data_IF_393108769298
#
_entry.id   IF_393108769298
#
_cell.length_a   1.000
_cell.length_b   1.000
_cell.length_c   1.000
_cell.angle_alpha   90.00
_cell.angle_beta   90.00
_cell.angle_gamma   90.00
#
_symmetry.space_group_name_H-M   'P 1'
#
loop_
_entity.id
_entity.type
_entity.pdbx_description
1 polymer ?
#
# COMPACT_ATOMS: atom_id res chain seq x y z
N UNK A 1 -0.98 0.77 26.12
CA UNK A 1 -1.87 -0.24 25.10
C UNK A 1 -0.79 -0.28 24.28
N UNK A 2 -0.70 -1.87 24.01
CA UNK A 2 0.28 -2.37 22.80
C UNK A 2 -0.38 -2.30 21.50
N UNK A 3 -0.09 -2.28 20.40
CA UNK A 3 -0.29 -2.21 18.92
C UNK A 3 0.62 -3.40 18.50
N UNK A 4 -0.40 -4.38 17.70
CA UNK A 4 -0.14 -5.55 17.37
C UNK A 4 -0.26 -5.36 15.90
N UNK A 5 0.54 -6.37 14.77
CA UNK A 5 0.16 -6.46 13.66
C UNK A 5 -0.41 -7.42 13.95
N UNK A 6 -1.72 -7.52 13.32
CA UNK A 6 -2.38 -8.94 13.20
C UNK A 6 -2.08 -9.93 11.99
N UNK A 7 -2.44 -9.38 10.99
CA UNK A 7 -2.50 -9.48 9.72
C UNK A 7 -1.14 -8.38 8.63
N UNK A 8 -0.79 -8.91 7.28
CA UNK A 8 -0.53 -8.34 6.37
C UNK A 8 -1.00 -8.98 4.91
N UNK A 9 -0.35 -8.31 3.73
CA UNK A 9 -0.74 -8.78 2.29
C UNK A 9 0.11 -7.54 1.62
N UNK A 10 1.41 -8.36 0.71
CA UNK A 10 1.29 -7.32 -0.34
C UNK A 10 1.08 -7.72 -1.98
N UNK A 11 0.69 -6.84 -2.60
CA UNK A 11 0.53 -7.69 -4.21
C UNK A 11 1.31 -6.65 -5.13
N UNK A 12 2.38 -7.28 -5.68
CA UNK A 12 3.06 -6.43 -6.43
C UNK A 12 3.31 -7.65 -8.06
N UNK A 13 4.25 -7.51 -8.81
CA UNK A 13 4.20 -8.17 -9.97
C UNK A 13 5.54 -9.51 -10.06
N UNK A 14 5.94 -9.19 -7.93
CA UNK A 14 6.27 -10.84 -8.11
C UNK A 14 5.53 -11.90 -7.11
N UNK A 15 3.95 -11.11 -6.75
CA UNK A 15 3.14 -12.39 -6.24
C UNK A 15 1.98 -11.38 -5.29
N UNK A 16 0.87 -12.61 -5.47
CA UNK A 16 -0.61 -11.87 -4.90
C UNK A 16 -0.52 -11.91 -3.51
N UNK A 17 0.40 -12.23 -2.57
CA UNK A 17 0.70 -12.67 -1.01
C UNK A 17 2.18 -11.69 -0.40
N UNK A 18 2.41 -11.54 0.77
CA UNK A 18 3.27 -11.53 1.09
C UNK A 18 4.34 -12.32 1.22
N UNK A 19 3.40 -13.35 1.44
CA UNK A 19 4.77 -14.80 1.36
C UNK A 19 5.14 -15.05 0.05
N UNK A 20 4.57 -15.24 -1.26
CA UNK A 20 4.92 -15.26 -2.47
C UNK A 20 5.85 -14.21 -2.98
N UNK A 21 5.57 -12.90 -2.39
CA UNK A 21 6.65 -11.95 -2.49
C UNK A 21 8.02 -12.31 -1.98
N UNK A 22 8.13 -12.37 -0.83
CA UNK A 22 9.36 -12.63 0.16
C UNK A 22 9.71 -14.09 -0.87
N UNK A 23 9.56 -14.91 -1.04
CA UNK A 23 9.97 -16.00 -1.37
C UNK A 23 10.55 -16.17 -3.22
N UNK A 24 9.77 -15.04 -3.49
CA UNK A 24 10.46 -14.56 -5.10
C UNK A 24 12.00 -13.48 -4.71
N UNK A 25 11.81 -12.36 -3.76
CA UNK A 25 12.78 -11.71 -3.44
C UNK A 25 14.07 -12.97 -2.73
N UNK A 26 13.77 -13.53 -1.77
CA UNK A 26 14.47 -15.27 -1.47
C UNK A 26 15.63 -15.50 -2.53
N UNK A 27 14.58 -15.87 -3.43
CA UNK A 27 15.16 -16.31 -5.02
C UNK A 27 15.71 -15.77 -5.68
N UNK A 28 16.17 -14.45 -5.02
CA UNK A 28 16.81 -13.26 -6.27
C UNK A 28 15.90 -12.85 -7.39
N UNK A 29 14.67 -13.15 -7.33
CA UNK A 29 13.36 -12.54 -8.42
C UNK A 29 13.73 -11.67 -8.64
N UNK A 30 13.68 -10.53 -9.53
CA UNK A 30 13.16 -9.12 -9.90
C UNK A 30 12.11 -9.17 -10.96
N UNK A 31 11.22 -8.39 -10.70
CA UNK A 31 10.18 -7.88 -12.18
C UNK A 31 10.59 -6.35 -12.48
N UNK A 32 11.12 -5.74 -12.31
CA UNK A 32 12.12 -4.59 -12.90
C UNK A 32 12.69 -5.30 -14.44
N UNK A 33 12.16 -4.24 -15.36
CA UNK A 33 12.27 -4.52 -16.65
C UNK A 33 12.14 -3.13 -17.59
N UNK A 34 12.77 -3.54 -18.68
CA UNK A 34 13.16 -2.01 -19.68
C UNK A 34 11.52 -1.76 -20.63
N UNK A 35 10.84 -0.73 -20.46
CA UNK A 35 9.50 -0.90 -21.55
C UNK A 35 10.48 -0.16 -22.53
N UNK A 36 9.81 -0.40 -23.53
CA UNK A 36 10.00 0.33 -24.95
C UNK A 36 9.23 1.88 -24.77
N UNK A 37 9.94 2.65 -25.82
CA UNK A 37 9.23 3.78 -26.38
C UNK A 37 7.83 4.02 -26.67
N UNK A 38 6.75 4.80 -26.00
CA UNK A 38 5.47 4.94 -26.65
C UNK A 38 4.62 3.76 -25.77
N UNK A 39 5.47 3.05 -24.95
CA UNK A 39 4.62 2.08 -23.95
C UNK A 39 3.80 2.83 -22.72
N UNK A 40 2.39 2.53 -23.05
CA UNK A 40 1.50 3.37 -21.76
C UNK A 40 1.43 5.10 -22.69
N UNK A 41 1.82 5.62 -23.66
CA UNK A 41 1.65 6.69 -24.38
C UNK A 41 3.10 7.34 -23.80
N UNK A 42 3.81 6.89 -23.00
CA UNK A 42 5.42 7.69 -22.78
C UNK A 42 5.94 7.66 -23.76
N UNK A 43 6.38 8.74 -24.59
CA UNK A 43 7.79 8.85 -25.17
C UNK A 43 8.92 8.25 -25.51
N UNK A 44 9.24 8.60 -24.03
CA UNK A 44 10.47 7.94 -23.89
C UNK A 44 10.50 6.33 -23.48
N UNK A 45 11.28 5.61 -23.71
CA UNK A 45 11.70 4.08 -22.81
C UNK A 45 11.56 4.16 -21.49
N UNK A 46 11.55 3.38 -20.80
CA UNK A 46 11.64 3.41 -18.82
C UNK A 46 12.45 2.36 -18.40
N UNK A 47 12.28 2.08 -17.16
CA UNK A 47 12.56 0.94 -16.39
C UNK A 47 11.50 1.30 -15.26
N UNK A 48 10.73 -0.03 -15.06
CA UNK A 48 9.93 -0.01 -14.13
C UNK A 48 9.27 -1.57 -14.00
N UNK A 49 8.52 -1.52 -12.99
CA UNK A 49 7.86 -2.96 -12.38
C UNK A 49 6.41 -2.19 -12.32
N UNK A 50 5.86 -2.65 -13.38
CA UNK A 50 4.32 -2.63 -13.93
C UNK A 50 3.03 -4.02 -13.37
N UNK A 51 2.25 -3.65 -12.78
CA UNK A 51 1.00 -5.04 -13.16
C UNK A 51 0.15 -4.94 -14.36
N UNK A 52 0.07 -3.34 -14.61
CA UNK A 52 -0.70 -2.79 -15.49
C UNK A 52 -2.23 -3.33 -14.73
N UNK A 53 -2.83 -2.76 -13.56
CA UNK A 53 -3.73 -3.17 -12.48
C UNK A 53 -4.76 -1.57 -13.11
N UNK A 54 -5.94 -1.77 -12.67
CA UNK A 54 -6.81 -0.74 -11.87
C UNK A 54 -6.37 -0.36 -10.54
N UNK A 55 -6.11 1.17 -9.68
CA UNK A 55 -5.79 1.39 -8.55
C UNK A 55 -6.91 0.61 -7.86
N UNK A 56 -7.51 0.98 -7.98
CA UNK A 56 -9.08 0.95 -6.03
C UNK A 56 -9.15 -0.96 -6.39
N UNK A 57 -8.82 -1.44 -7.87
CA UNK A 57 -9.34 -2.73 -7.74
C UNK A 57 -7.54 -3.30 -6.64
N UNK A 58 -6.35 -2.98 -6.96
CA UNK A 58 -5.30 -3.32 -6.81
C UNK A 58 -5.19 -2.79 -5.23
N UNK A 59 -6.19 -1.75 -4.51
CA UNK A 59 -5.82 -1.87 -3.31
C UNK A 59 -6.77 -2.45 -2.70
N UNK A 60 -7.84 -2.44 -3.55
CA UNK A 60 -8.99 -3.24 -2.57
C UNK A 60 -8.70 -4.62 -2.40
N UNK A 61 -7.82 -5.51 -3.13
CA UNK A 61 -7.37 -6.91 -2.72
C UNK A 61 -6.58 -6.84 -1.89
N UNK A 62 -5.82 -5.99 -1.89
CA UNK A 62 -4.52 -5.89 -0.78
C UNK A 62 -5.25 -6.09 0.41
N UNK A 63 -6.16 -5.12 0.76
CA UNK A 63 -7.07 -5.02 1.75
C UNK A 63 -7.67 -6.11 2.29
N UNK A 64 -8.76 -6.67 1.11
CA UNK A 64 -9.34 -7.62 1.83
C UNK A 64 -8.65 -8.92 1.73
N UNK A 65 -7.66 -9.33 1.33
CA UNK A 65 -6.58 -10.34 1.82
C UNK A 65 -5.90 -10.25 3.10
N UNK A 66 -5.46 -9.46 3.63
CA UNK A 66 -5.42 -8.79 4.78
C UNK A 66 -6.50 -8.64 5.60
N UNK A 67 -7.71 -8.83 5.52
CA UNK A 67 -8.42 -8.07 6.23
C UNK A 67 -8.90 -10.20 6.68
N UNK A 68 -9.20 -10.57 5.47
CA UNK A 68 -9.80 -12.33 5.84
C UNK A 68 -8.34 -12.92 6.29
N UNK A 69 -7.08 -12.81 6.32
CA UNK A 69 -6.32 -13.03 6.68
C UNK A 69 -6.00 -12.85 8.61
N UNK A 70 -6.31 -11.58 8.91
CA UNK A 70 -6.13 -11.25 10.19
C UNK A 70 -7.83 -12.18 11.45
N UNK A 71 -8.79 -12.36 10.84
CA UNK A 71 -9.83 -12.90 11.57
C UNK A 71 -10.62 -11.97 11.69
N UNK A 72 -10.42 -10.54 11.89
CA UNK A 72 -11.06 -9.11 12.49
C UNK A 72 -12.38 -9.64 11.96
N UNK A 73 -13.44 -8.97 13.17
CA UNK A 73 -14.79 -8.88 12.14
C UNK A 73 -14.95 -6.62 12.23
N UNK A 74 -14.51 -6.96 10.68
CA UNK A 74 -15.28 -5.72 10.08
C UNK A 74 -15.82 -4.88 10.38
N UNK A 75 -17.39 -5.80 10.58
CA UNK A 75 -18.46 -4.96 10.22
C UNK A 75 -19.16 -4.18 11.96
N UNK A 76 -17.59 -4.23 12.76
CA UNK A 76 -16.89 -3.51 14.02
C UNK A 76 -16.85 -1.56 13.61
N UNK A 77 -17.88 -0.89 14.06
CA UNK A 77 -17.62 0.34 14.32
C UNK A 77 -16.95 0.94 14.61
N UNK A 78 -15.69 -0.14 15.08
CA UNK A 78 -14.24 0.37 15.61
C UNK A 78 -13.39 0.30 15.01
N UNK A 79 -13.34 -0.01 13.81
CA UNK A 79 -12.67 -0.52 12.49
C UNK A 79 -12.10 0.56 11.68
N UNK A 80 -10.92 1.35 11.40
CA UNK A 80 -10.92 2.29 10.68
C UNK A 80 -9.51 1.75 9.40
N UNK A 81 -10.56 2.32 8.18
CA UNK A 81 -9.54 2.02 6.38
C UNK A 81 -8.72 3.62 7.04
N UNK A 82 -7.26 3.13 6.46
CA UNK A 82 -6.45 4.36 6.34
C UNK A 82 -5.89 4.29 4.84
N UNK A 83 -6.11 5.28 3.76
CA UNK A 83 -5.74 4.93 2.98
C UNK A 83 -4.49 5.79 3.13
N UNK A 84 -3.14 5.16 2.24
CA UNK A 84 -1.52 5.94 1.99
C UNK A 84 -1.72 5.90 0.58
N UNK A 85 -1.84 6.90 0.14
CA UNK A 85 -1.43 6.81 -1.23
C UNK A 85 -1.05 8.64 -2.01
N UNK A 86 -0.33 8.72 -3.32
CA UNK A 86 -0.07 10.66 -3.61
C UNK A 86 -1.31 10.73 -4.64
N UNK A 87 -1.60 9.67 -5.64
CA UNK A 87 -2.10 10.16 -6.44
C UNK A 87 -3.10 9.62 -6.82
N UNK A 88 -3.50 8.48 -5.98
CA UNK A 88 -4.60 7.59 -6.63
C UNK A 88 -4.73 6.80 -8.04
N UNK A 89 -5.69 7.23 -8.04
CA UNK A 89 -6.63 6.79 -9.78
C UNK A 89 -6.13 7.77 -10.83
N UNK A 90 -4.86 8.62 -10.83
CA UNK A 90 -4.41 9.75 -11.52
C UNK A 90 -4.57 9.52 -13.07
N UNK A 91 -4.27 8.20 -13.53
CA UNK A 91 -4.32 7.46 -14.67
C UNK A 91 -5.80 7.90 -15.68
N UNK A 92 -7.01 8.16 -14.86
CA UNK A 92 -8.47 8.26 -15.00
C UNK A 92 -8.69 10.18 -15.39
N UNK A 93 -7.97 10.89 -15.34
CA UNK A 93 -7.67 12.62 -14.80
C UNK A 93 -8.09 12.57 -16.89
N UNK A 94 -8.97 13.70 -16.71
CA UNK A 94 -9.39 13.83 -17.84
C UNK A 94 -10.54 12.80 -18.57
N UNK A 95 -10.71 11.47 -18.13
CA UNK A 95 -11.81 10.66 -18.86
C UNK A 95 -12.66 10.31 -17.68
N UNK A 96 -12.79 10.69 -16.56
CA UNK A 96 -14.40 10.73 -15.55
C UNK A 96 -13.73 11.97 -15.02
N UNK A 97 -15.20 12.04 -14.00
CA UNK A 97 -15.21 13.34 -13.49
C UNK A 97 -14.32 13.59 -12.09
N UNK A 98 -13.82 14.98 -12.17
CA UNK A 98 -12.71 14.85 -11.17
C UNK A 98 -13.09 14.62 -9.65
N UNK A 99 -13.95 15.11 -9.16
CA UNK A 99 -14.21 15.14 -8.01
C UNK A 99 -14.43 13.32 -7.85
N UNK A 100 -14.43 12.31 -8.80
CA UNK A 100 -13.96 10.91 -8.47
C UNK A 100 -12.42 10.43 -8.24
N UNK A 101 -11.63 11.08 -8.64
CA UNK A 101 -10.10 11.40 -8.11
C UNK A 101 -9.81 12.04 -7.34
N UNK A 102 -10.55 12.20 -6.53
CA UNK A 102 -10.05 12.55 -5.03
C UNK A 102 -9.69 11.60 -4.43
N UNK A 103 -8.66 11.92 -3.59
CA UNK A 103 -8.19 10.58 -2.63
C UNK A 103 -9.01 10.11 -1.41
N UNK A 104 -9.73 11.31 -0.96
CA UNK A 104 -10.86 10.83 -0.04
C UNK A 104 -12.31 9.73 -0.58
N UNK A 105 -12.44 10.23 -1.84
CA UNK A 105 -13.75 9.68 -2.74
C UNK A 105 -13.30 8.49 -2.73
N UNK A 106 -11.83 8.37 -3.23
CA UNK A 106 -11.53 6.57 -3.27
C UNK A 106 -11.60 5.80 -2.50
N UNK A 107 -10.53 6.81 -1.42
CA UNK A 107 -10.59 5.72 -0.08
C UNK A 107 -11.63 5.21 0.74
N UNK A 108 -13.53 6.22 0.43
CA UNK A 108 -14.57 5.90 0.78
C UNK A 108 -15.30 4.64 -0.16
N UNK A 109 -14.92 4.54 -1.51
CA UNK A 109 -15.21 3.49 -2.31
C UNK A 109 -14.26 2.34 -2.04
N UNK A 110 -13.29 2.28 -1.45
CA UNK A 110 -12.47 1.12 -1.11
C UNK A 110 -13.10 0.47 0.33
N UNK A 111 -13.11 1.65 1.14
CA UNK A 111 -13.68 1.19 2.34
C UNK A 111 -15.00 0.82 2.58
N UNK A 112 -16.08 1.13 1.55
CA UNK A 112 -17.54 0.31 1.52
C UNK A 112 -17.31 -0.40 0.94
N UNK A 113 -16.48 -1.49 -0.65
CA UNK A 113 -16.24 -2.33 -0.46
C UNK A 113 -16.08 -3.33 0.14
N UNK A 114 -14.85 -2.94 0.96
CA UNK A 114 -14.78 -3.42 2.41
C UNK A 114 -15.50 -3.98 3.56
N UNK A 115 -16.85 -3.09 3.03
CA UNK A 115 -17.73 -3.55 4.55
C UNK A 115 -17.93 -2.62 5.41
N UNK A 116 -16.38 -1.57 5.36
CA UNK A 116 -15.94 -0.59 6.46
C UNK A 116 -17.05 0.55 6.59
N UNK A 117 -17.96 0.52 7.90
CA UNK A 117 -18.84 1.59 8.16
C UNK A 117 -18.08 3.34 8.28
N UNK A 118 -17.29 3.28 9.09
CA UNK A 118 -16.90 4.33 9.12
C UNK A 118 -16.01 5.05 8.29
N UNK A 119 -16.06 6.77 8.12
CA UNK A 119 -14.83 7.42 7.10
C UNK A 119 -13.83 6.78 7.41
N UNK A 120 -13.07 6.84 6.06
CA UNK A 120 -11.58 6.41 6.00
C UNK A 120 -11.05 7.57 6.42
N UNK A 121 -9.99 7.49 6.11
CA UNK A 121 -8.76 8.86 6.74
C UNK A 121 -7.94 8.46 5.58
N UNK A 122 -7.35 9.48 4.57
CA UNK A 122 -6.37 9.19 3.95
C UNK A 122 -5.38 10.07 4.18
N UNK A 123 -3.73 9.50 4.16
CA UNK A 123 -2.62 9.96 4.69
C UNK A 123 -1.53 10.26 3.13
N UNK A 124 -1.39 11.66 3.02
CA UNK A 124 -0.65 12.35 1.37
C UNK A 124 0.50 12.79 1.98
N UNK A 125 1.81 11.93 2.14
CA UNK A 125 3.17 12.38 2.43
C UNK A 125 4.24 12.01 1.66
N UNK A 126 4.01 11.85 0.20
CA UNK A 126 5.24 11.72 -0.54
C UNK A 126 5.52 10.11 -0.24
N UNK A 127 7.00 9.76 -0.53
CA UNK A 127 7.76 8.49 -0.06
C UNK A 127 7.24 7.94 1.59
N UNK A 128 6.89 9.00 2.12
CA UNK A 128 6.79 8.75 3.51
C UNK A 128 5.24 8.14 3.78
N UNK A 129 4.30 8.47 3.18
CA UNK A 129 2.62 7.94 3.31
C UNK A 129 2.21 6.60 4.22
N UNK A 130 2.87 5.76 3.58
CA UNK A 130 3.31 4.28 4.46
C UNK A 130 3.32 4.29 5.60
N UNK A 131 4.46 4.97 6.04
CA UNK A 131 4.60 4.77 7.31
C UNK A 131 3.92 5.87 8.16
N UNK A 132 4.20 6.93 7.51
CA UNK A 132 3.05 8.19 8.25
C UNK A 132 2.06 7.51 8.83
N UNK A 133 1.01 6.92 7.52
CA UNK A 133 -0.12 6.04 7.92
C UNK A 133 -0.30 4.93 8.87
N UNK A 134 0.73 4.50 9.02
CA UNK A 134 0.96 3.29 10.14
C UNK A 134 1.25 4.41 11.58
N UNK A 135 1.85 5.14 11.60
CA UNK A 135 2.38 5.80 13.04
C UNK A 135 1.07 6.34 13.26
N UNK A 136 0.25 6.94 12.14
CA UNK A 136 -1.46 7.96 12.80
C UNK A 136 -2.44 6.21 13.63
N UNK A 137 -2.07 5.29 13.16
CA UNK A 137 -3.17 4.39 13.32
C UNK A 137 -2.57 3.87 14.30
N UNK A 138 -1.48 3.39 14.77
CA UNK A 138 -1.05 3.64 16.22
C UNK A 138 -1.51 4.48 17.04
N UNK A 139 -1.06 5.41 16.83
CA UNK A 139 -1.67 6.61 17.63
C UNK A 139 -3.46 6.24 18.15
N UNK A 140 -4.10 6.51 17.12
CA UNK A 140 -5.94 5.97 17.00
C UNK A 140 -5.99 4.78 17.77
N UNK A 141 -5.25 3.95 17.17
CA UNK A 141 -5.40 2.94 18.42
C UNK A 141 -4.80 3.11 20.09
N UNK A 142 -3.88 3.73 20.10
CA UNK A 142 -3.53 3.91 21.72
C UNK A 142 -4.21 4.77 22.32
N UNK A 143 -4.97 5.87 21.78
CA UNK A 143 -6.04 6.71 22.22
C UNK A 143 -7.92 5.61 22.50
N UNK A 144 -7.59 4.82 21.91
CA UNK A 144 -8.78 4.00 22.46
C UNK A 144 -10.04 4.43 21.15
N UNK A 145 -9.40 4.98 20.39
CA UNK A 145 -10.77 5.69 19.33
C UNK A 145 -11.30 4.80 18.49
N UNK A 146 -10.44 4.04 17.80
CA UNK A 146 -10.38 2.81 17.19
C UNK A 146 -9.99 1.09 17.98
N UNK A 147 -10.73 0.35 17.68
CA UNK A 147 -9.92 -0.97 18.21
C UNK A 147 -8.60 -1.73 16.86
N UNK A 148 -9.31 -1.84 15.56
CA UNK A 148 -8.68 -1.96 14.69
C UNK A 148 -8.64 -1.02 13.82
N UNK A 149 -7.14 -0.97 12.99
CA UNK A 149 -6.71 -0.45 11.56
C UNK A 149 -6.36 -1.06 10.64
N UNK A 150 -7.18 -0.51 9.01
CA UNK A 150 -6.68 -1.65 8.10
C UNK A 150 -5.84 -0.31 7.51
N UNK A 151 -4.65 -0.10 7.28
CA UNK A 151 -4.06 0.69 6.32
C UNK A 151 -3.43 0.06 5.27
N UNK A 152 -4.08 0.86 4.44
CA UNK A 152 -3.45 0.18 2.96
C UNK A 152 -2.67 1.09 2.32
N UNK A 153 -1.54 0.70 1.45
CA UNK A 153 -0.37 1.68 0.57
C UNK A 153 -0.63 1.23 -0.77
N UNK A 154 -1.04 2.11 -1.59
CA UNK A 154 -0.89 1.68 -3.16
C UNK A 154 -0.24 2.68 -3.90
N UNK A 155 0.07 2.58 -5.18
CA UNK A 155 0.73 3.32 -5.95
C UNK A 155 0.58 2.13 -7.62
N UNK A 156 0.20 3.00 -8.41
CA UNK A 156 0.11 2.75 -10.09
C UNK A 156 1.08 3.89 -10.95
N UNK A 157 2.19 3.42 -11.22
CA UNK A 157 2.71 4.19 -11.97
C UNK A 157 2.32 4.27 -13.05
N UNK A 158 1.95 5.88 -13.48
CA UNK A 158 1.50 5.65 -15.19
C UNK A 158 2.06 6.91 -15.85
N UNK A 159 1.94 7.13 -17.26
CA UNK A 159 2.18 7.96 -17.87
C UNK A 159 2.50 9.44 -17.16
N UNK A 160 1.26 10.24 -16.39
CA UNK A 160 2.03 11.22 -15.44
C UNK A 160 2.57 11.15 -14.82
N UNK A 161 3.28 9.71 -13.65
CA UNK A 161 4.09 10.06 -12.58
C UNK A 161 4.95 9.51 -13.40
N UNK A 162 5.16 8.70 -14.13
CA UNK A 162 6.80 8.48 -15.00
C UNK A 162 7.27 9.48 -15.82
N UNK A 163 6.30 10.44 -16.27
CA UNK A 163 7.28 11.80 -16.88
C UNK A 163 7.39 12.28 -16.02
N UNK A 164 6.68 12.31 -15.48
CA UNK A 164 6.95 13.57 -13.93
C UNK A 164 8.55 13.14 -13.50
N UNK A 165 8.26 11.94 -13.33
CA UNK A 165 10.32 11.17 -12.71
C UNK A 165 11.05 11.21 -14.06
N UNK A 166 10.60 11.15 -14.95
CA UNK A 166 11.85 11.51 -15.94
C UNK A 166 12.33 13.50 -15.95
N UNK A 167 11.55 13.76 -16.18
CA UNK A 167 11.35 15.69 -16.39
C UNK A 167 12.35 15.72 -15.34
N UNK A 168 12.70 15.25 -13.91
CA UNK A 168 13.54 15.37 -12.46
C UNK A 168 15.05 14.61 -12.92
N UNK A 169 15.01 13.84 -13.79
CA UNK A 169 16.20 13.25 -14.53
C UNK A 169 16.33 12.18 -13.21
N UNK A 170 14.89 11.33 -12.35
CA UNK A 170 14.96 10.75 -11.44
C UNK A 170 14.86 9.26 -11.56
N UNK A 171 14.73 9.23 -12.77
CA UNK A 171 14.59 7.32 -13.19
C UNK A 171 16.20 6.76 -13.44
N UNK A 172 16.40 5.77 -13.00
CA UNK A 172 17.56 5.01 -13.63
C UNK A 172 17.11 4.30 -15.23
N UNK A 173 18.35 4.22 -15.90
CA UNK A 173 17.96 3.10 -16.84
C UNK A 173 18.13 1.85 -17.13
N UNK A 174 18.36 1.66 -15.88
CA UNK A 174 19.06 0.30 -15.38
C UNK A 174 18.46 0.23 -14.26
N UNK A 175 18.08 -1.70 -13.74
CA UNK A 175 18.24 -1.62 -12.49
C UNK A 175 18.61 -0.75 -11.63
N UNK A 176 17.23 -0.41 -10.39
CA UNK A 176 17.88 0.47 -9.43
C UNK A 176 18.97 -0.22 -8.64
N UNK A 177 20.36 0.93 -7.91
CA UNK A 177 21.21 0.07 -6.93
C UNK A 177 20.59 0.74 -5.85
N UNK A 178 19.75 0.14 -4.70
CA UNK A 178 19.83 1.25 -3.51
C UNK A 178 21.53 1.28 -2.60
N UNK A 179 21.10 2.70 -2.23
CA UNK A 179 22.25 2.75 -1.27
C UNK A 179 23.93 2.59 -2.01
N UNK A 180 24.22 1.92 -3.67
CA UNK A 180 25.18 2.25 -3.93
C UNK A 180 25.70 3.79 -4.29
N UNK A 181 27.20 4.38 -4.13
CA UNK A 181 27.42 5.51 -4.47
C UNK A 181 27.56 5.89 -5.70
N UNK A 182 27.19 4.57 -6.81
CA UNK A 182 27.24 5.32 -8.34
C UNK A 182 25.99 4.74 -8.73
N UNK A 183 24.78 4.66 -7.94
CA UNK A 183 23.22 5.17 -8.04
C UNK A 183 22.61 5.76 -9.16
N UNK A 184 22.23 5.95 -9.97
CA UNK A 184 21.75 6.69 -11.01
C UNK A 184 20.03 7.03 -10.98
N UNK A 185 19.98 6.75 -10.12
CA UNK A 185 18.14 6.92 -9.75
C UNK A 185 17.66 6.12 -9.40
N UNK A 186 16.24 5.75 -9.53
CA UNK A 186 15.43 4.93 -8.83
C UNK A 186 14.56 3.84 -10.16
N UNK A 187 13.62 3.15 -9.75
CA UNK A 187 12.68 2.62 -10.84
C UNK A 187 11.37 2.45 -9.89
N UNK A 188 10.16 2.95 -10.73
CA UNK A 188 9.30 2.84 -9.95
C UNK A 188 8.31 1.91 -10.51
N UNK A 189 7.26 1.33 -9.06
CA UNK A 189 6.59 -0.12 -9.31
C UNK A 189 5.32 -0.02 -9.05
N UNK A 190 4.32 -0.88 -9.49
CA UNK A 190 3.08 -0.59 -9.04
C UNK A 190 3.08 -1.74 -7.88
N UNK A 191 2.34 -1.86 -6.86
CA UNK A 191 2.19 -2.71 -5.41
C UNK A 191 0.78 -1.50 -4.62
N UNK A 192 0.36 -2.34 -4.15
CA UNK A 192 -0.41 -2.85 -2.65
C UNK A 192 0.04 -3.14 -1.61
N UNK A 193 0.10 -2.80 -0.82
CA UNK A 193 0.39 -3.30 0.89
C UNK A 193 -0.28 -2.83 1.82
N UNK A 194 -0.86 -3.84 2.42
CA UNK A 194 -1.49 -3.74 3.83
C UNK A 194 -1.40 -4.21 4.74
N UNK A 195 -1.58 -3.47 5.96
CA UNK A 195 -0.92 -4.19 7.35
C UNK A 195 -2.68 -3.87 8.06
N UNK A 196 -2.93 -5.31 9.03
CA UNK A 196 -4.01 -4.89 9.55
C UNK A 196 -3.09 -4.97 11.21
N UNK A 197 -4.02 -3.71 12.00
CA UNK A 197 -3.55 -3.20 13.12
C UNK A 197 -4.51 -3.47 14.17
N UNK A 198 -4.28 -4.28 15.45
CA UNK A 198 -5.46 -3.85 16.61
C UNK A 198 -4.71 -3.86 17.78
N UNK A 199 -5.61 -3.29 18.67
CA UNK A 199 -4.58 -3.01 20.20
C UNK A 199 -5.10 -4.00 20.84
N UNK A 200 -4.24 -4.18 21.99
CA UNK A 200 -4.44 -4.91 22.71
C UNK A 200 -5.79 -4.70 23.46
N UNK A 201 -6.93 -5.69 23.47
CA UNK A 201 -7.81 -5.47 24.21
C UNK A 201 -7.22 -6.98 25.24
N UNK A 202 -7.55 -6.46 26.38
CA UNK A 202 -6.70 -7.40 27.72
C UNK A 202 -8.46 -8.49 27.73
N UNK A 203 -8.73 -9.81 26.85
CA UNK A 203 -9.19 -10.59 27.24
C UNK A 203 -8.06 -11.80 27.16
N UNK A 204 -8.08 -12.03 28.53
CA UNK A 204 -7.61 -13.98 28.98
C UNK A 204 -8.29 -14.76 27.63
N UNK A 205 -6.95 -15.25 27.26
CA UNK A 205 -7.57 -16.85 26.33
C UNK A 205 -7.81 -16.74 24.76
N UNK A 206 -6.72 -16.63 24.11
CA UNK A 206 -6.57 -17.51 22.86
C UNK A 206 -5.69 -18.30 22.45
N UNK A 207 -5.89 -19.71 23.30
CA UNK A 207 -5.10 -20.64 23.48
C UNK A 207 -5.05 -21.45 21.73
N UNK A 208 -4.67 -21.07 20.85
CA UNK A 208 -3.89 -21.47 19.40
C UNK A 208 -2.71 -20.90 19.29
N UNK A 209 -1.72 -21.79 18.91
CA UNK A 209 -0.72 -22.42 18.83
C UNK A 209 0.34 -21.65 17.65
N UNK A 210 -0.18 -20.50 16.86
CA UNK A 210 0.59 -19.86 16.30
C UNK A 210 1.48 -18.60 17.31
N UNK A 211 2.63 -18.59 17.62
CA UNK A 211 3.10 -17.12 18.19
C UNK A 211 3.34 -16.51 16.78
N UNK A 212 2.36 -15.44 17.33
CA UNK A 212 2.06 -14.27 16.03
C UNK A 212 2.95 -13.90 16.64
N UNK A 213 4.51 -13.22 15.81
CA UNK A 213 5.29 -11.99 16.02
C UNK A 213 5.05 -10.42 16.46
N UNK A 214 5.26 -10.27 17.51
CA UNK A 214 4.55 -8.78 17.94
C UNK A 214 5.55 -8.19 17.72
N UNK A 215 5.05 -7.39 16.63
CA UNK A 215 6.25 -5.83 16.41
C UNK A 215 5.42 -4.68 17.09
N UNK A 216 6.73 -4.34 17.77
CA UNK A 216 6.25 -3.13 18.89
C UNK A 216 6.97 -1.97 18.00
N UNK A 217 6.06 -0.85 17.47
CA UNK A 217 6.07 0.23 17.02
C UNK A 217 6.59 1.16 17.65
N UNK A 218 8.59 1.41 17.79
CA UNK A 218 9.07 2.05 18.89
C UNK A 218 8.62 3.86 18.38
N UNK A 219 7.80 4.05 19.58
CA UNK A 219 7.76 5.97 19.48
C UNK A 219 9.33 6.36 19.89
N UNK A 220 9.82 6.66 18.73
CA UNK A 220 10.92 7.85 18.73
C UNK A 220 10.85 9.41 18.83
#
# INVERSE_FOLDING_TARGET
VMVSVLADNVISPLGETSEENYQAVKEGKSAIRAYAPMTAGIPNGFVASLLSSDFEELAFRSAQKAIDASGINISSTRTVFILSSTKGSIEKLGQTDDDKLYLGNIAQRIATRLGIQLSPIVVCNACISGLAAMILASRLLVSKKYDYAVVCGADCPNRFIISGFQSLNAMSAFSCQPFDIERQGLNLAEAAATVVLGREITTKSVNNGCRKQVWQIGHG
#
